data_IF_171999119115
#
_entry.id   IF_171999119115
#
_cell.length_a   1.000
_cell.length_b   1.000
_cell.length_c   1.000
_cell.angle_alpha   90.00
_cell.angle_beta   90.00
_cell.angle_gamma   90.00
#
_symmetry.space_group_name_H-M   'P 1'
#
loop_
_entity.id
_entity.type
_entity.pdbx_description
1 polymer ?
#
# COMPACT_ATOMS: atom_id res chain seq x y z
N UNK A 1 -0.61 -17.88 -1.15
CA UNK A 1 -0.75 -17.39 -1.93
C UNK A 1 -0.93 -15.93 -1.58
N UNK A 2 0.34 -15.09 -2.96
CA UNK A 2 0.20 -13.70 -2.42
C UNK A 2 -0.66 -13.18 -3.29
N UNK A 3 -1.18 -11.96 -2.49
CA UNK A 3 -2.86 -11.05 -3.04
C UNK A 3 -2.26 -9.64 -3.17
N UNK A 4 -1.87 -9.38 -4.13
CA UNK A 4 -1.14 -8.02 -4.74
C UNK A 4 -2.49 -7.18 -5.38
N UNK A 5 -3.66 -6.52 -4.77
CA UNK A 5 -4.49 -5.74 -5.08
C UNK A 5 -4.82 -4.61 -6.37
N UNK A 6 -3.56 -4.42 -7.14
CA UNK A 6 -3.35 -3.45 -8.07
C UNK A 6 -2.44 -3.79 -9.24
N UNK A 7 -2.82 -2.75 -9.82
CA UNK A 7 -2.60 -3.41 -11.62
C UNK A 7 -0.66 -3.01 -11.64
N UNK A 8 -0.17 -4.61 -11.60
CA UNK A 8 1.21 -4.41 -11.77
C UNK A 8 2.20 -5.08 -12.62
N UNK A 9 3.83 -4.96 -13.37
CA UNK A 9 4.35 -5.25 -14.13
C UNK A 9 5.14 -6.59 -13.66
N UNK A 10 4.93 -7.58 -14.26
CA UNK A 10 6.36 -8.16 -13.51
C UNK A 10 7.11 -8.50 -14.74
N UNK A 11 8.45 -8.12 -14.46
CA UNK A 11 9.41 -8.76 -15.52
C UNK A 11 11.07 -9.05 -14.61
N UNK A 12 11.62 -9.68 -15.51
CA UNK A 12 12.84 -10.18 -15.19
C UNK A 12 13.01 -10.34 -13.06
N UNK A 13 12.31 -11.01 -13.12
CA UNK A 13 11.79 -11.40 -11.08
C UNK A 13 11.89 -10.29 -10.43
N UNK A 14 11.07 -9.59 -10.89
CA UNK A 14 10.39 -8.43 -10.01
C UNK A 14 8.99 -7.95 -10.68
N UNK A 15 8.23 -7.54 -9.38
CA UNK A 15 7.02 -7.39 -9.40
C UNK A 15 6.94 -5.60 -9.12
N UNK A 16 6.77 -4.83 -10.44
CA UNK A 16 6.40 -3.31 -9.58
C UNK A 16 5.19 -2.76 -9.88
N UNK A 17 4.90 -1.53 -9.03
CA UNK A 17 3.72 -1.02 -9.65
C UNK A 17 3.34 -0.84 -11.02
N UNK A 18 2.45 -0.79 -11.81
CA UNK A 18 2.82 -0.68 -12.83
C UNK A 18 2.37 0.92 -13.84
N UNK A 19 2.04 1.89 -12.67
CA UNK A 19 1.93 2.78 -12.80
C UNK A 19 2.96 3.64 -12.33
N UNK A 20 4.19 2.87 -12.23
CA UNK A 20 5.45 3.30 -11.40
C UNK A 20 6.55 3.04 -12.50
N UNK A 21 7.08 2.43 -13.68
CA UNK A 21 7.17 1.61 -14.21
C UNK A 21 7.36 2.25 -15.58
N UNK A 22 8.95 1.81 -15.80
CA UNK A 22 8.92 2.72 -17.46
C UNK A 22 9.83 1.76 -17.59
N UNK A 23 9.99 1.57 -19.32
CA UNK A 23 11.02 0.67 -19.94
C UNK A 23 12.08 1.52 -20.16
N UNK A 24 13.57 1.30 -19.27
CA UNK A 24 14.77 1.54 -19.48
C UNK A 24 15.89 1.13 -20.29
N UNK A 25 15.43 -0.47 -20.48
CA UNK A 25 16.12 -0.76 -22.01
C UNK A 25 15.19 -1.05 -22.93
N UNK A 26 16.37 -1.22 -24.34
CA UNK A 26 15.38 -1.87 -25.41
C UNK A 26 16.02 -3.15 -25.41
N UNK A 27 16.69 -3.70 -24.99
CA UNK A 27 17.80 -5.21 -25.45
C UNK A 27 18.09 -6.02 -24.10
N UNK A 28 17.87 -5.51 -23.20
CA UNK A 28 18.81 -6.29 -22.20
C UNK A 28 17.62 -6.88 -21.29
N UNK A 29 17.63 -7.97 -20.48
CA UNK A 29 16.52 -8.29 -19.37
C UNK A 29 16.80 -7.66 -18.65
N UNK A 30 16.99 -6.17 -18.53
CA UNK A 30 16.39 -5.70 -17.22
C UNK A 30 15.95 -4.12 -18.15
N UNK A 31 14.80 -4.65 -18.66
CA UNK A 31 14.26 -3.82 -19.99
C UNK A 31 13.07 -2.86 -19.06
N UNK A 32 12.86 -2.91 -17.80
CA UNK A 32 12.13 -2.32 -17.19
C UNK A 32 12.75 -2.08 -15.47
N UNK A 33 12.41 -0.75 -15.35
CA UNK A 33 12.41 -0.38 -13.77
C UNK A 33 11.28 0.49 -12.95
N UNK A 34 11.30 1.04 -12.22
CA UNK A 34 10.64 1.77 -11.27
C UNK A 34 11.66 2.87 -10.41
N UNK A 35 12.03 3.82 -11.14
CA UNK A 35 12.92 4.31 -10.59
C UNK A 35 12.92 5.12 -9.00
N UNK A 36 11.88 5.74 -8.80
CA UNK A 36 11.31 6.26 -7.82
C UNK A 36 10.60 5.22 -6.76
N UNK A 37 10.75 4.08 -6.88
CA UNK A 37 9.78 3.23 -6.18
C UNK A 37 10.62 2.00 -5.78
N UNK A 38 10.58 1.03 -4.88
CA UNK A 38 10.99 0.00 -4.90
C UNK A 38 10.03 -1.19 -5.63
N UNK A 39 10.47 -1.87 -6.31
CA UNK A 39 9.45 -3.07 -6.42
C UNK A 39 8.70 -3.69 -5.67
N UNK A 40 7.81 -3.88 -5.95
CA UNK A 40 6.38 -4.60 -4.80
C UNK A 40 6.78 -6.22 -4.76
N UNK A 41 7.29 -6.69 -4.85
CA UNK A 41 7.73 -8.30 -5.48
C UNK A 41 9.27 -8.44 -5.66
N UNK A 42 10.15 -9.25 -4.96
CA UNK A 42 11.56 -9.18 -5.57
C UNK A 42 11.61 -11.06 -5.77
N UNK A 43 11.66 -11.84 -7.10
CA UNK A 43 11.77 -13.40 -6.27
C UNK A 43 13.54 -13.51 -6.47
N UNK A 44 13.49 -14.54 -5.72
CA UNK A 44 15.03 -14.91 -5.66
C UNK A 44 14.42 -16.52 -5.27
N UNK A 45 15.39 -17.29 -4.25
CA UNK A 45 15.35 -18.57 -3.70
C UNK A 45 14.31 -18.19 -2.54
N UNK A 46 14.10 -17.16 -2.00
CA UNK A 46 12.39 -17.09 -1.51
C UNK A 46 12.14 -15.63 -2.45
N UNK A 47 10.24 -15.95 -2.29
CA UNK A 47 9.78 -14.61 -2.52
C UNK A 47 9.55 -13.09 -1.41
N UNK A 48 10.33 -12.34 -1.82
CA UNK A 48 10.27 -11.43 -0.84
C UNK A 48 9.45 -10.11 -1.23
N UNK A 49 8.07 -10.29 -0.62
CA UNK A 49 6.79 -8.95 -0.50
C UNK A 49 7.51 -8.02 -0.35
N UNK A 50 7.36 -5.96 -0.77
CA UNK A 50 7.34 -5.27 0.13
C UNK A 50 5.73 -5.11 0.74
N UNK A 51 5.47 -5.49 1.53
CA UNK A 51 3.65 -5.31 2.01
C UNK A 51 3.65 -3.33 2.67
N UNK A 52 4.23 -3.20 2.91
CA UNK A 52 3.74 -1.76 3.40
C UNK A 52 4.44 -0.78 2.14
N UNK A 53 4.45 -1.56 1.38
CA UNK A 53 4.73 -0.70 -0.49
C UNK A 53 3.24 -0.98 -1.02
N UNK A 54 2.63 -1.95 -0.35
CA UNK A 54 1.47 -2.63 -1.75
C UNK A 54 0.33 -1.62 -0.95
N UNK A 55 -0.66 -1.00 -1.67
CA UNK A 55 -1.67 -0.39 -1.61
C UNK A 55 -3.16 -1.26 -1.35
N UNK A 56 -3.83 -1.52 0.22
CA UNK A 56 -4.78 -2.05 -0.23
C UNK A 56 -6.40 -1.33 -0.31
N UNK A 57 -7.62 -1.64 -0.33
CA UNK A 57 -8.95 -1.07 -0.48
C UNK A 57 -9.04 -0.95 1.07
N UNK A 58 -8.98 0.44 1.00
CA UNK A 58 -9.55 0.85 2.52
C UNK A 58 -10.94 1.16 2.50
N UNK A 59 -12.00 1.00 1.41
CA UNK A 59 -13.32 1.68 1.48
C UNK A 59 -14.10 0.70 0.60
N UNK A 60 -15.14 0.37 1.38
CA UNK A 60 -16.01 -0.94 0.74
C UNK A 60 -16.87 -0.14 -0.32
N UNK A 61 -16.73 -0.47 -1.73
CA UNK A 61 -16.64 -0.13 -2.64
C UNK A 61 -16.52 -1.18 -4.16
N UNK A 62 -18.06 -1.74 -4.86
CA UNK A 62 -17.55 -2.64 -5.86
C UNK A 62 -16.72 -2.43 -7.01
N UNK A 63 -15.74 -2.97 -7.82
CA UNK A 63 -15.40 -2.60 -8.43
C UNK A 63 -15.37 -1.75 -9.70
N UNK A 64 -15.14 -1.23 -10.22
CA UNK A 64 -15.53 0.26 -11.34
C UNK A 64 -14.53 0.10 -12.28
N UNK A 65 -14.84 -0.10 -13.99
CA UNK A 65 -14.18 0.22 -14.81
C UNK A 65 -14.43 1.94 -15.40
N UNK A 66 -13.36 2.58 -15.54
CA UNK A 66 -13.79 4.03 -16.25
C UNK A 66 -13.33 3.42 -17.61
N UNK A 67 -13.74 3.83 -18.22
CA UNK A 67 -13.85 3.60 -20.22
C UNK A 67 -13.79 4.69 -21.18
N UNK A 68 -14.16 5.75 -20.27
CA UNK A 68 -13.68 7.70 -20.84
C UNK A 68 -12.50 8.22 -20.50
N UNK A 69 -11.44 8.24 -21.61
CA UNK A 69 -10.05 8.86 -21.68
C UNK A 69 -10.17 10.00 -22.83
N UNK A 70 -9.79 10.89 -21.91
CA UNK A 70 -9.49 12.36 -23.23
C UNK A 70 -8.70 12.03 -24.20
N UNK A 71 -8.55 12.28 -25.53
CA UNK A 71 -7.78 11.48 -26.16
C UNK A 71 -6.85 13.15 -26.57
N UNK A 72 -7.31 13.91 -26.06
CA UNK A 72 -6.65 15.57 -26.27
C UNK A 72 -5.63 15.82 -25.83
N UNK A 73 -4.78 14.89 -25.02
CA UNK A 73 -3.73 15.13 -24.24
C UNK A 73 -2.59 14.61 -24.99
N UNK A 74 -1.31 15.69 -24.54
CA UNK A 74 0.23 15.17 -25.48
C UNK A 74 1.17 15.44 -24.50
N UNK A 75 2.44 15.09 -24.92
CA UNK A 75 3.56 15.25 -23.98
C UNK A 75 4.56 16.10 -25.06
N UNK A 76 5.00 17.24 -24.30
CA UNK A 76 6.24 18.23 -24.90
C UNK A 76 6.84 18.28 -24.08
N UNK A 77 8.60 17.60 -24.41
CA UNK A 77 9.96 17.43 -24.13
C UNK A 77 10.45 18.90 -24.69
N UNK A 78 11.03 19.69 -23.38
CA UNK A 78 11.87 20.77 -23.59
C UNK A 78 12.99 20.07 -24.02
N UNK A 79 13.65 21.19 -25.06
CA UNK A 79 15.29 20.67 -25.81
C UNK A 79 16.28 22.63 -25.94
N UNK A 80 17.33 22.19 -25.65
CA UNK A 80 17.93 23.34 -26.00
C UNK A 80 17.42 24.17 -27.75
N UNK A 81 17.08 25.48 -27.71
CA UNK A 81 17.07 25.65 -28.95
C UNK A 81 14.91 25.38 -29.47
N UNK A 82 14.76 24.90 -28.71
CA UNK A 82 13.06 24.75 -29.06
C UNK A 82 12.27 26.72 -29.13
N UNK A 83 11.79 26.47 -30.12
CA UNK A 83 11.05 28.18 -30.87
C UNK A 83 9.79 27.99 -29.94
N UNK A 84 9.69 29.79 -29.75
CA UNK A 84 8.77 30.26 -29.12
C UNK A 84 7.38 28.99 -30.05
N UNK A 85 7.12 29.57 -31.60
CA UNK A 85 6.25 29.01 -32.36
C UNK A 85 5.73 27.90 -32.37
N UNK A 86 7.46 26.32 -32.07
CA UNK A 86 6.60 25.87 -31.95
C UNK A 86 6.00 25.27 -31.02
N UNK A 87 6.36 26.08 -29.45
CA UNK A 87 5.55 25.54 -28.49
C UNK A 87 3.85 26.48 -28.30
N UNK A 88 4.19 27.00 -29.54
CA UNK A 88 2.65 27.97 -29.72
C UNK A 88 1.62 27.45 -30.42
N UNK A 89 2.36 26.39 -31.26
CA UNK A 89 1.72 25.85 -32.16
C UNK A 89 1.10 23.99 -31.79
N UNK A 90 2.08 24.11 -30.86
CA UNK A 90 1.67 22.49 -30.21
C UNK A 90 0.55 22.69 -28.98
N UNK A 91 0.59 23.90 -28.46
CA UNK A 91 -0.51 23.91 -27.57
C UNK A 91 -1.80 24.19 -27.60
N UNK A 92 -2.16 24.35 -29.35
CA UNK A 92 -3.61 25.01 -29.78
C UNK A 92 -4.35 23.91 -29.88
N UNK A 93 -4.36 22.56 -29.92
CA UNK A 93 -5.33 21.47 -29.96
C UNK A 93 -5.27 20.62 -28.84
N UNK A 94 -4.78 20.54 -27.95
CA UNK A 94 -4.13 20.18 -26.68
C UNK A 94 -5.60 21.09 -25.92
N UNK A 95 -6.15 19.97 -25.25
CA UNK A 95 -6.55 20.00 -23.60
C UNK A 95 -5.64 20.14 -22.31
N UNK A 96 -4.66 19.19 -22.28
CA UNK A 96 -4.01 18.73 -21.14
C UNK A 96 -2.60 18.32 -21.82
N UNK A 97 -1.13 18.55 -21.14
CA UNK A 97 -0.19 18.59 -21.27
C UNK A 97 0.81 17.82 -20.22
N UNK A 98 1.71 16.99 -20.66
CA UNK A 98 2.25 16.73 -20.03
C UNK A 98 3.91 17.46 -20.38
N UNK A 99 4.65 18.10 -20.06
CA UNK A 99 5.88 19.49 -19.94
C UNK A 99 6.76 18.59 -19.26
N UNK A 100 7.99 17.76 -20.35
CA UNK A 100 9.26 17.52 -19.34
C UNK A 100 10.51 18.64 -19.51
N UNK A 101 10.31 19.11 -18.26
CA UNK A 101 11.55 19.72 -18.27
C UNK A 101 12.79 19.35 -17.41
N UNK A 102 13.60 20.04 -17.31
CA UNK A 102 15.50 19.58 -16.87
C UNK A 102 15.08 19.35 -15.44
N UNK A 103 16.24 18.79 -15.13
CA UNK A 103 16.76 18.58 -13.68
C UNK A 103 15.64 18.16 -13.07
N UNK A 104 15.12 19.37 -11.44
CA UNK A 104 14.19 19.57 -10.90
C UNK A 104 13.07 19.88 -11.29
N UNK A 105 12.55 20.30 -12.58
CA UNK A 105 11.68 20.64 -13.34
C UNK A 105 12.10 22.31 -13.20
N UNK A 106 12.70 22.21 -14.37
CA UNK A 106 13.20 24.25 -14.69
C UNK A 106 12.62 23.90 -16.12
N UNK A 107 12.68 25.02 -16.13
CA UNK A 107 12.43 25.79 -17.97
C UNK A 107 13.69 26.69 -17.76
N UNK A 108 13.82 27.12 -19.28
CA UNK A 108 15.04 28.46 -19.57
C UNK A 108 14.55 29.66 -18.62
N UNK A 109 15.72 30.08 -17.77
CA UNK A 109 14.79 31.32 -16.98
C UNK A 109 15.03 32.58 -18.00
N UNK A 110 16.00 32.76 -18.82
CA UNK A 110 16.53 33.33 -19.87
C UNK A 110 15.10 33.60 -21.25
N UNK A 111 14.40 32.79 -21.46
CA UNK A 111 13.50 32.86 -22.52
C UNK A 111 12.05 32.80 -21.74
N UNK A 112 11.67 34.22 -21.79
CA UNK A 112 10.52 34.77 -21.34
C UNK A 112 9.50 34.54 -21.72
N UNK A 113 9.77 34.38 -23.42
CA UNK A 113 9.07 33.90 -24.45
C UNK A 113 7.93 32.56 -24.05
N UNK A 114 8.77 31.74 -23.73
CA UNK A 114 8.37 30.08 -23.48
C UNK A 114 7.34 30.28 -22.17
N UNK A 115 8.33 30.68 -21.09
CA UNK A 115 7.21 31.72 -19.97
C UNK A 115 5.85 31.81 -20.29
N UNK A 116 6.11 32.87 -21.23
CA UNK A 116 4.45 33.76 -21.10
C UNK A 116 3.86 32.44 -22.42
N UNK A 117 4.16 31.84 -23.23
CA UNK A 117 3.34 30.70 -24.14
C UNK A 117 2.38 29.80 -22.79
N UNK A 118 3.52 29.55 -22.37
CA UNK A 118 2.75 28.40 -20.96
C UNK A 118 1.55 29.21 -20.42
N UNK A 119 2.08 30.43 -19.67
CA UNK A 119 1.28 31.25 -19.25
C UNK A 119 -0.52 31.52 -19.62
N UNK A 120 -0.14 31.88 -21.15
CA UNK A 120 -0.99 32.44 -22.03
C UNK A 120 -1.68 30.62 -22.07
N UNK A 121 -1.42 29.39 -22.34
CA UNK A 121 -2.26 28.34 -22.37
C UNK A 121 -2.82 27.80 -21.53
N UNK A 122 -2.35 27.90 -20.06
CA UNK A 122 -2.66 27.82 -18.38
C UNK A 122 -4.23 28.67 -18.21
N UNK A 123 -3.93 29.98 -18.94
CA UNK A 123 -5.02 31.12 -18.57
C UNK A 123 -6.02 30.82 -19.69
N UNK A 124 -5.84 30.12 -20.76
CA UNK A 124 -7.12 29.44 -21.72
C UNK A 124 -7.72 28.26 -21.62
N UNK A 125 -7.08 27.65 -19.86
CA UNK A 125 -7.64 26.58 -19.67
C UNK A 125 -6.57 25.26 -19.84
N UNK A 126 -5.95 25.13 -20.49
CA UNK A 126 -5.01 24.23 -20.84
C UNK A 126 -4.49 23.62 -19.65
N UNK A 127 -4.10 22.32 -19.24
CA UNK A 127 -3.78 21.58 -17.86
C UNK A 127 -2.37 21.50 -18.42
N UNK A 128 -1.41 21.52 -17.69
CA UNK A 128 -0.24 21.75 -17.85
C UNK A 128 0.49 20.83 -16.44
N UNK A 129 1.14 19.58 -16.93
CA UNK A 129 1.76 19.01 -15.43
C UNK A 129 3.20 18.71 -15.79
N UNK A 130 3.85 19.39 -14.81
CA UNK A 130 5.36 19.72 -15.16
C UNK A 130 5.85 17.87 -14.78
N UNK A 131 6.51 17.30 -15.62
CA UNK A 131 7.83 16.20 -15.10
C UNK A 131 9.00 16.50 -16.02
N UNK A 132 10.17 15.97 -14.72
CA UNK A 132 10.95 15.63 -15.16
C UNK A 132 11.98 15.03 -16.23
N UNK A 133 12.30 15.24 -17.34
CA UNK A 133 13.42 14.17 -18.02
C UNK A 133 14.28 13.61 -17.70
N UNK A 134 14.67 13.51 -16.12
CA UNK A 134 15.39 12.81 -15.23
C UNK A 134 15.09 11.78 -15.26
N UNK A 135 15.67 10.28 -14.86
CA UNK A 135 14.70 9.29 -15.43
C UNK A 135 14.63 9.18 -13.39
N UNK A 136 15.37 9.53 -12.34
CA UNK A 136 14.86 9.56 -11.13
C UNK A 136 15.08 11.01 -10.67
N UNK A 137 14.14 11.39 -9.50
CA UNK A 137 13.72 12.23 -9.08
C UNK A 137 12.43 12.67 -8.77
N UNK A 138 12.01 13.95 -8.20
CA UNK A 138 11.05 14.82 -7.99
C UNK A 138 11.26 16.39 -8.48
N UNK A 139 10.00 16.50 -9.22
CA UNK A 139 10.31 18.13 -9.34
C UNK A 139 9.95 18.53 -8.21
N UNK A 140 10.41 19.90 -7.72
CA UNK A 140 10.53 20.51 -6.40
C UNK A 140 10.60 21.92 -6.91
N UNK A 141 9.23 22.72 -6.18
CA UNK A 141 9.03 23.81 -6.29
C UNK A 141 10.27 24.76 -5.44
N UNK A 142 11.32 24.58 -4.99
CA UNK A 142 12.52 25.28 -4.12
C UNK A 142 13.13 26.07 -5.27
N UNK A 143 13.52 25.34 -6.54
CA UNK A 143 14.66 26.42 -6.94
C UNK A 143 13.61 27.67 -7.54
N UNK A 144 14.47 28.64 -7.84
CA UNK A 144 13.87 29.90 -8.57
C UNK A 144 13.39 29.61 -10.14
N UNK A 145 14.06 29.17 -10.91
CA UNK A 145 13.11 28.45 -12.41
C UNK A 145 12.43 27.48 -12.33
N UNK A 146 11.98 26.65 -11.09
CA UNK A 146 10.85 25.86 -11.23
C UNK A 146 9.56 26.88 -10.42
N UNK A 147 10.10 27.95 -9.67
CA UNK A 147 8.79 28.31 -9.32
C UNK A 147 8.55 29.66 -10.52
N UNK A 148 9.20 30.08 -11.61
CA UNK A 148 8.62 30.56 -12.94
C UNK A 148 7.88 29.49 -13.38
N UNK A 149 7.98 28.11 -13.50
CA UNK A 149 6.93 27.49 -14.40
C UNK A 149 5.71 27.07 -13.26
N UNK A 150 5.95 27.64 -11.98
CA UNK A 150 4.52 27.41 -11.29
C UNK A 150 3.72 28.87 -11.09
N UNK A 151 4.11 29.44 -11.37
CA UNK A 151 3.82 31.20 -11.83
C UNK A 151 3.10 31.33 -12.71
N UNK A 152 3.48 30.51 -13.76
CA UNK A 152 3.03 30.45 -15.20
C UNK A 152 1.50 29.42 -14.98
N UNK A 153 1.35 28.65 -13.99
CA UNK A 153 0.15 28.09 -13.31
C UNK A 153 0.61 26.90 -13.75
N UNK A 154 1.95 25.85 -14.28
CA UNK A 154 1.74 24.60 -13.96
C UNK A 154 1.60 24.22 -13.27
N UNK A 155 1.22 22.99 -13.02
CA UNK A 155 1.18 21.69 -12.12
C UNK A 155 2.18 20.95 -11.49
N UNK A 156 3.26 21.08 -10.69
CA UNK A 156 4.27 19.41 -10.49
C UNK A 156 3.42 18.36 -10.52
N UNK A 157 3.94 17.66 -11.16
CA UNK A 157 3.94 16.23 -11.86
C UNK A 157 4.88 15.18 -10.32
N UNK A 158 5.66 15.83 -9.54
CA UNK A 158 6.34 15.16 -8.40
C UNK A 158 6.80 14.06 -8.89
N UNK A 159 7.08 13.20 -8.28
CA UNK A 159 8.00 12.01 -9.35
C UNK A 159 7.36 11.14 -10.10
N UNK A 160 6.08 11.38 -10.27
CA UNK A 160 5.40 9.91 -11.36
C UNK A 160 6.34 10.38 -12.88
N UNK A 161 6.37 8.98 -13.09
CA UNK A 161 6.94 8.87 -14.82
C UNK A 161 5.86 9.89 -15.89
N UNK A 162 6.61 10.16 -16.71
CA UNK A 162 5.93 10.36 -17.62
C UNK A 162 4.73 9.75 -17.93
N UNK A 163 4.57 9.05 -18.82
CA UNK A 163 3.78 8.02 -18.72
C UNK A 163 2.40 7.80 -17.84
N UNK A 164 2.78 7.65 -16.75
CA UNK A 164 1.53 7.69 -15.47
C UNK A 164 0.90 9.10 -15.37
N UNK A 165 1.78 10.16 -15.84
CA UNK A 165 1.25 11.74 -15.85
C UNK A 165 0.02 11.68 -17.03
N UNK A 166 0.48 11.39 -18.05
CA UNK A 166 0.13 11.49 -19.21
C UNK A 166 -1.21 10.36 -19.09
N UNK A 167 -1.29 9.25 -18.49
CA UNK A 167 -2.66 8.17 -18.72
C UNK A 167 -3.47 9.18 -17.23
N UNK A 168 -2.77 9.69 -15.90
CA UNK A 168 -3.63 10.59 -15.12
C UNK A 168 -4.08 11.47 -15.74
N UNK A 169 -3.65 12.19 -16.68
CA UNK A 169 -3.98 13.51 -17.37
C UNK A 169 -5.29 13.19 -18.04
N UNK A 170 -5.19 12.24 -18.91
CA UNK A 170 -6.25 11.65 -19.70
C UNK A 170 -7.60 11.11 -18.94
N UNK A 171 -6.99 10.58 -18.15
CA UNK A 171 -8.08 9.71 -16.98
C UNK A 171 -8.82 11.09 -16.23
N UNK A 172 -8.21 11.70 -16.13
CA UNK A 172 -9.20 13.15 -15.36
C UNK A 172 -10.00 14.18 -16.09
N UNK A 173 -9.35 14.37 -17.16
CA UNK A 173 -9.89 14.79 -18.60
C UNK A 173 -11.05 14.27 -18.98
N UNK A 174 -11.45 13.18 -18.85
CA UNK A 174 -11.88 12.08 -19.23
C UNK A 174 -13.69 12.79 -18.22
N UNK A 175 -12.80 12.74 -16.96
CA UNK A 175 -14.37 12.78 -16.09
C UNK A 175 -14.76 13.62 -16.52
N UNK A 176 -16.17 14.07 -16.10
CA UNK A 176 -17.07 14.92 -15.87
C UNK A 176 -17.10 16.06 -14.91
N UNK A 177 -15.93 16.54 -14.44
CA UNK A 177 -15.20 17.55 -13.39
C UNK A 177 -14.72 18.70 -13.93
N UNK A 178 -14.83 19.56 -12.21
CA UNK A 178 -14.38 20.73 -13.00
C UNK A 178 -12.28 20.72 -13.14
N UNK A 179 -12.44 22.04 -14.25
CA UNK A 179 -10.87 21.67 -14.51
C UNK A 179 -9.99 22.20 -13.22
N UNK A 180 -10.42 23.14 -12.35
CA UNK A 180 -9.98 22.67 -10.70
C UNK A 180 -10.08 21.75 -9.86
N UNK A 181 -10.96 21.27 -10.10
CA UNK A 181 -10.92 19.63 -9.53
C UNK A 181 -9.68 18.77 -10.08
N UNK A 182 -9.91 18.96 -11.62
CA UNK A 182 -8.64 17.99 -12.23
C UNK A 182 -7.06 18.43 -11.28
N UNK A 183 -7.33 19.56 -11.93
CA UNK A 183 -5.77 20.68 -11.10
C UNK A 183 -5.82 20.18 -9.57
N UNK A 184 -6.32 19.96 -8.70
CA UNK A 184 -6.15 19.29 -7.47
C UNK A 184 -6.13 18.34 -7.53
N UNK A 185 -6.61 16.95 -8.21
CA UNK A 185 -6.41 15.49 -8.41
C UNK A 185 -5.19 15.31 -9.19
N UNK A 186 -4.44 15.95 -9.85
CA UNK A 186 -3.16 15.84 -10.77
C UNK A 186 -2.03 15.61 -9.22
N UNK A 187 -2.99 16.47 -8.08
CA UNK A 187 -1.56 16.64 -7.12
C UNK A 187 -1.81 15.62 -6.27
N UNK A 188 -2.69 14.87 -6.43
CA UNK A 188 -2.99 13.99 -4.98
C UNK A 188 -2.28 12.07 -5.79
N UNK A 189 -1.90 11.59 -4.87
CA UNK A 189 -1.93 10.09 -5.03
C UNK A 189 -3.14 9.29 -4.61
N UNK A 190 -3.76 9.10 -6.11
CA UNK A 190 -5.00 8.53 -6.19
C UNK A 190 -4.56 6.90 -6.52
N UNK A 191 -3.39 6.22 -6.81
CA UNK A 191 -3.28 4.51 -7.18
C UNK A 191 -1.93 4.15 -7.14
N UNK A 192 -1.23 5.43 -6.07
CA UNK A 192 0.14 4.98 -5.65
C UNK A 192 0.97 5.58 -6.90
N UNK A 193 1.16 6.15 -7.62
CA UNK A 193 1.57 6.74 -9.04
C UNK A 193 2.46 7.87 -8.73
N UNK A 194 2.60 8.66 -7.48
CA UNK A 194 3.65 9.72 -6.81
C UNK A 194 3.73 9.40 -5.06
N UNK A 195 5.09 10.02 -4.69
CA UNK A 195 5.07 10.22 -3.14
C UNK A 195 4.63 11.40 -2.34
N UNK A 196 3.67 11.03 -1.78
CA UNK A 196 3.32 12.63 -0.93
C UNK A 196 4.38 12.21 0.42
N UNK A 197 4.79 13.23 0.46
CA UNK A 197 6.16 13.38 1.63
C UNK A 197 4.89 13.93 2.76
N UNK A 198 4.77 12.79 3.74
CA UNK A 198 3.75 12.98 4.35
C UNK A 198 4.52 14.02 5.81
N UNK A 199 3.72 15.18 6.05
CA UNK A 199 4.31 16.05 6.89
C UNK A 199 4.06 15.00 8.42
N UNK A 200 5.26 14.97 8.52
CA UNK A 200 5.11 13.46 10.10
C UNK A 200 4.35 14.55 10.65
N UNK A 201 3.43 13.87 11.79
CA UNK A 201 2.67 14.04 12.72
C UNK A 201 3.48 14.19 14.09
N UNK A 202 4.05 14.94 14.66
CA UNK A 202 4.72 15.02 15.81
C UNK A 202 3.62 15.05 17.25
N UNK A 203 2.99 13.37 17.13
CA UNK A 203 2.77 12.97 18.44
C UNK A 203 1.62 13.55 18.80
N UNK A 204 0.27 12.52 18.44
CA UNK A 204 -0.87 12.90 19.07
C UNK A 204 -0.99 11.70 20.23
N UNK A 205 -0.39 12.33 21.81
CA UNK A 205 -1.42 11.54 22.88
C UNK A 205 -2.32 10.55 22.86
N UNK A 206 -2.40 9.50 23.36
CA UNK A 206 -3.31 8.58 23.40
C UNK A 206 -4.15 8.39 25.18
N UNK A 207 -5.07 8.86 25.19
CA UNK A 207 -5.56 8.62 26.47
C UNK A 207 -6.86 7.96 26.75
N UNK A 208 -6.47 7.09 27.46
CA UNK A 208 -7.84 5.65 28.46
C UNK A 208 -8.05 4.39 28.38
N UNK A 209 -7.49 4.21 29.15
CA UNK A 209 -7.48 2.66 29.54
C UNK A 209 -9.66 2.14 29.62
N UNK A 210 -9.18 0.74 29.09
CA UNK A 210 -10.00 -0.20 30.03
C UNK A 210 -9.91 -1.22 28.51
N UNK A 211 -8.56 -1.75 28.48
CA UNK A 211 -8.32 -3.37 28.17
C UNK A 211 -6.93 -4.19 29.15
N UNK A 212 -6.84 -4.59 29.89
CA UNK A 212 -5.56 -4.44 31.07
C UNK A 212 -4.62 -5.49 30.02
N UNK A 213 -4.95 -6.65 29.67
CA UNK A 213 -4.13 -8.04 29.57
C UNK A 213 -3.50 -7.55 27.78
N UNK A 214 -4.21 -6.76 27.18
CA UNK A 214 -3.38 -6.82 25.50
C UNK A 214 -2.13 -5.70 25.93
N UNK A 215 -2.94 -4.57 26.43
CA UNK A 215 -2.13 -3.30 26.77
C UNK A 215 -0.79 -3.77 27.74
N UNK A 216 -1.39 -4.19 28.68
CA UNK A 216 -0.15 -4.57 29.37
C UNK A 216 0.92 -5.99 28.28
N UNK A 217 0.97 -6.49 28.01
CA UNK A 217 1.43 -7.22 26.88
C UNK A 217 2.54 -6.25 25.62
N UNK A 218 1.50 -5.02 25.51
CA UNK A 218 2.00 -4.21 24.43
C UNK A 218 3.31 -3.51 24.99
N UNK A 219 2.94 -3.11 26.30
CA UNK A 219 3.82 -2.34 27.35
C UNK A 219 5.30 -3.23 28.09
N UNK A 220 5.28 -4.97 28.01
CA UNK A 220 6.34 -5.37 27.93
C UNK A 220 7.04 -5.69 26.59
N UNK A 221 5.97 -5.54 25.63
CA UNK A 221 7.09 -5.64 24.45
C UNK A 221 7.76 -4.38 24.09
N UNK A 222 6.98 -3.35 24.84
CA UNK A 222 7.59 -2.25 24.40
C UNK A 222 8.75 -1.43 25.51
N UNK A 223 8.80 -1.86 26.57
CA UNK A 223 9.85 -1.84 27.55
C UNK A 223 11.23 -2.35 27.29
N UNK A 224 12.59 -1.47 27.30
CA UNK A 224 13.60 -1.71 26.56
C UNK A 224 14.35 -3.10 27.19
N UNK A 225 14.86 -3.46 26.28
CA UNK A 225 15.98 -4.62 25.90
C UNK A 225 16.61 -5.46 27.08
N UNK A 226 16.80 -4.10 27.66
CA UNK A 226 18.00 -4.50 28.98
C UNK A 226 17.24 -4.83 29.98
N UNK A 227 16.30 -5.15 30.98
CA UNK A 227 15.56 -5.31 31.99
C UNK A 227 14.74 -6.41 32.20
N UNK A 228 14.71 -7.59 31.58
CA UNK A 228 13.61 -8.85 31.77
C UNK A 228 14.93 -9.51 32.38
N UNK A 229 14.36 -9.70 34.00
CA UNK A 229 15.03 -10.13 34.85
C UNK A 229 14.17 -11.49 34.44
N UNK A 230 15.39 -13.16 34.94
CA UNK A 230 14.62 -14.20 34.83
C UNK A 230 13.31 -14.38 35.68
N UNK A 231 13.03 -13.51 36.67
CA UNK A 231 12.38 -13.96 37.96
C UNK A 231 10.57 -13.44 37.55
N UNK A 232 10.65 -12.34 36.12
CA UNK A 232 9.30 -11.76 35.83
C UNK A 232 8.82 -12.80 34.93
N UNK A 233 9.38 -13.49 34.24
CA UNK A 233 9.00 -14.79 33.60
C UNK A 233 8.03 -15.86 34.30
N UNK A 234 8.45 -16.13 35.26
CA UNK A 234 8.28 -17.17 36.50
C UNK A 234 6.81 -16.54 37.18
N UNK A 235 6.81 -15.48 37.62
CA UNK A 235 5.78 -14.75 38.28
C UNK A 235 4.20 -14.71 37.59
N UNK A 236 4.10 -14.68 35.99
CA UNK A 236 3.31 -15.01 35.26
C UNK A 236 3.20 -16.10 34.45
N UNK A 237 3.41 -17.68 35.05
CA UNK A 237 2.77 -18.76 34.93
C UNK A 237 3.33 -18.68 33.07
N UNK A 238 4.03 -18.42 32.18
CA UNK A 238 5.09 -18.36 30.92
C UNK A 238 6.27 -19.47 31.40
N UNK A 239 6.13 -20.54 32.43
CA UNK A 239 7.48 -21.37 32.66
C UNK A 239 6.86 -22.71 31.48
N UNK A 240 6.16 -23.14 30.59
CA UNK A 240 5.81 -24.08 29.55
C UNK A 240 6.63 -23.33 28.35
N UNK A 241 7.24 -22.25 27.95
CA UNK A 241 8.11 -22.02 27.21
C UNK A 241 9.65 -22.15 26.92
N UNK A 242 10.07 -22.71 28.32
CA UNK A 242 11.69 -22.74 29.01
C UNK A 242 12.01 -24.42 28.70
N UNK A 243 10.98 -25.64 28.70
CA UNK A 243 11.24 -26.73 29.05
C UNK A 243 11.60 -27.14 27.31
N UNK A 244 11.87 -26.77 26.38
CA UNK A 244 12.31 -27.19 25.30
C UNK A 244 13.39 -26.65 24.77
N UNK A 245 14.06 -25.56 25.91
CA UNK A 245 15.50 -25.35 26.00
C UNK A 245 16.35 -26.07 26.00
N UNK A 246 16.03 -27.10 27.01
CA UNK A 246 16.68 -27.64 27.99
C UNK A 246 17.46 -28.87 27.58
N UNK A 247 16.85 -29.78 26.41
CA UNK A 247 17.69 -30.98 25.56
C UNK A 247 18.61 -30.90 24.46
N UNK A 248 19.04 -29.62 24.39
CA UNK A 248 19.98 -29.54 23.40
C UNK A 248 21.52 -29.29 23.65
N UNK A 249 21.79 -29.05 25.29
CA UNK A 249 22.90 -28.69 25.71
C UNK A 249 24.02 -29.53 26.22
N UNK A 250 23.71 -30.93 26.01
CA UNK A 250 24.82 -32.24 26.59
C UNK A 250 25.23 -32.87 25.00
N UNK A 251 25.65 -32.09 24.14
CA UNK A 251 26.63 -32.77 23.67
C UNK A 251 27.47 -31.74 22.86
N UNK A 252 28.80 -31.30 23.25
CA UNK A 252 29.88 -30.67 22.61
C UNK A 252 30.55 -30.55 23.56
N UNK A 253 31.42 -31.04 24.65
CA UNK A 253 32.72 -30.21 25.08
C UNK A 253 33.99 -30.66 24.26
N UNK A 254 35.03 -29.29 24.13
CA UNK A 254 36.39 -29.50 23.99
C UNK A 254 36.68 -29.74 22.54
N UNK A 255 37.69 -28.51 22.61
CA UNK A 255 38.77 -28.60 21.71
C UNK A 255 38.18 -27.63 20.38
N UNK A 256 39.87 -26.86 20.19
CA UNK A 256 40.40 -26.04 19.64
C UNK A 256 39.56 -25.47 17.96
N UNK A 257 40.30 -24.65 17.68
CA UNK A 257 40.84 -23.96 16.34
C UNK A 257 39.52 -23.41 15.62
N UNK A 258 39.65 -21.79 15.46
CA UNK A 258 39.28 -20.90 13.82
C UNK A 258 38.40 -21.85 12.59
N UNK A 259 37.38 -21.03 12.13
CA UNK A 259 37.16 -20.37 11.50
C UNK A 259 35.74 -20.30 11.24
N UNK A 260 35.36 -18.91 10.63
CA UNK A 260 34.41 -17.89 10.47
C UNK A 260 32.79 -18.77 10.53
N UNK A 261 31.94 -18.78 11.28
CA UNK A 261 30.20 -18.70 10.89
C UNK A 261 29.55 -17.80 11.65
N UNK A 262 29.05 -16.31 11.09
CA UNK A 262 28.83 -15.80 11.51
C UNK A 262 26.97 -16.55 12.02
N UNK A 263 26.84 -17.27 13.13
CA UNK A 263 25.52 -17.80 13.55
C UNK A 263 24.67 -16.42 14.24
N UNK A 264 23.89 -15.84 13.36
CA UNK A 264 23.14 -14.69 13.74
C UNK A 264 22.11 -15.41 15.07
N UNK A 265 22.38 -15.03 16.32
CA UNK A 265 21.66 -15.30 17.56
C UNK A 265 20.31 -14.59 17.11
N UNK A 266 19.61 -15.03 17.06
CA UNK A 266 18.21 -14.91 16.81
C UNK A 266 17.14 -14.38 18.13
N UNK A 267 17.43 -12.92 18.36
CA UNK A 267 16.93 -12.44 19.60
C UNK A 267 15.49 -12.44 20.12
N UNK A 268 15.84 -13.25 21.43
CA UNK A 268 14.27 -13.76 21.90
C UNK A 268 12.87 -12.33 21.77
N UNK A 269 12.96 -11.08 21.80
CA UNK A 269 12.19 -9.95 21.32
C UNK A 269 11.57 -10.01 19.78
N UNK A 270 12.74 -10.86 18.80
CA UNK A 270 11.90 -10.99 17.56
C UNK A 270 11.23 -12.53 17.18
N UNK A 271 11.38 -13.59 18.19
CA UNK A 271 10.79 -14.47 18.24
C UNK A 271 9.01 -14.10 18.57
N UNK A 272 9.28 -13.55 19.94
CA UNK A 272 8.10 -13.25 20.76
C UNK A 272 6.71 -12.35 19.78
N UNK A 273 7.56 -11.41 18.74
CA UNK A 273 6.96 -10.29 17.75
C UNK A 273 6.63 -11.49 16.65
N UNK A 274 7.06 -12.80 16.39
CA UNK A 274 6.81 -13.51 15.16
C UNK A 274 6.01 -14.73 15.80
N UNK A 275 5.35 -14.43 16.96
CA UNK A 275 4.82 -15.94 17.27
C UNK A 275 3.58 -15.44 18.31
N UNK A 276 3.50 -14.19 18.83
CA UNK A 276 2.92 -13.58 19.93
C UNK A 276 1.76 -12.78 19.46
N UNK A 277 2.49 -11.95 18.56
CA UNK A 277 1.70 -10.79 17.67
C UNK A 277 0.35 -11.43 16.88
N UNK A 278 0.99 -12.52 16.00
CA UNK A 278 0.15 -13.21 14.98
C UNK A 278 -0.99 -13.62 16.26
N UNK A 279 -0.91 -14.09 17.30
CA UNK A 279 -2.36 -14.98 18.05
C UNK A 279 -2.71 -13.26 18.88
N UNK A 280 -1.96 -12.66 19.44
CA UNK A 280 -3.15 -11.20 19.92
C UNK A 280 -4.11 -10.79 18.96
N UNK A 281 -3.20 -10.50 17.86
CA UNK A 281 -4.36 -10.28 16.82
C UNK A 281 -5.48 -11.18 16.24
N UNK A 282 -5.48 -12.49 16.40
CA UNK A 282 -6.41 -13.38 15.93
C UNK A 282 -7.36 -13.14 16.93
N UNK A 283 -6.93 -13.38 18.03
CA UNK A 283 -7.63 -13.55 19.26
C UNK A 283 -8.48 -12.23 19.16
N UNK A 284 -8.13 -10.82 18.71
CA UNK A 284 -8.86 -9.64 19.15
C UNK A 284 -9.65 -9.85 18.05
N UNK A 285 -9.46 -10.36 16.83
CA UNK A 285 -10.65 -10.24 15.86
C UNK A 285 -11.40 -11.35 16.05
N UNK A 286 -11.10 -12.81 16.87
CA UNK A 286 -12.28 -13.82 16.58
C UNK A 286 -13.18 -13.11 18.34
N UNK A 287 -12.89 -12.20 18.99
CA UNK A 287 -13.33 -11.84 20.70
C UNK A 287 -14.09 -10.39 20.08
N UNK A 288 -13.75 -9.74 18.66
CA UNK A 288 -14.34 -8.48 18.52
C UNK A 288 -13.81 -7.33 18.86
N UNK A 289 -12.70 -7.45 19.66
CA UNK A 289 -12.13 -6.55 20.34
C UNK A 289 -10.96 -5.51 19.67
N UNK A 290 -11.97 -4.24 19.15
CA UNK A 290 -12.09 -3.27 18.20
C UNK A 290 -10.14 -2.51 18.65
N UNK A 291 -10.46 -2.00 19.82
CA UNK A 291 -9.90 -1.59 20.27
C UNK A 291 -8.26 -2.08 20.64
N UNK A 292 -8.56 -3.18 20.75
CA UNK A 292 -6.55 -4.56 21.05
C UNK A 292 -6.85 -4.91 19.73
N UNK A 293 -7.43 -4.55 18.51
CA UNK A 293 -6.83 -4.65 16.70
C UNK A 293 -6.48 -3.41 16.44
N UNK A 294 -7.10 -2.12 16.99
CA UNK A 294 -6.19 -0.78 16.59
C UNK A 294 -4.83 -0.86 17.37
N UNK A 295 -5.03 -1.01 18.27
CA UNK A 295 -3.23 -0.43 19.22
C UNK A 295 -2.48 -1.55 18.37
N UNK A 296 -3.02 -2.83 18.27
CA UNK A 296 -1.55 -3.88 17.19
C UNK A 296 -1.76 -3.30 16.26
N UNK A 297 -2.48 -2.85 14.89
CA UNK A 297 -2.11 -2.60 13.41
C UNK A 297 -1.66 -0.60 13.56
N UNK A 298 -1.88 -0.36 14.58
CA UNK A 298 -1.15 0.66 14.90
C UNK A 298 0.24 0.83 15.30
N UNK A 299 0.84 -0.27 15.83
CA UNK A 299 1.94 -0.70 16.36
C UNK A 299 2.62 -1.49 15.02
N UNK A 300 2.11 -2.20 14.62
CA UNK A 300 2.58 -3.41 13.39
C UNK A 300 1.45 -3.86 12.06
N UNK A 301 1.35 -2.92 11.94
CA UNK A 301 0.54 -2.77 10.50
C UNK A 301 0.46 -4.28 9.38
N UNK A 302 1.79 -4.66 9.65
CA UNK A 302 1.94 -6.03 8.94
C UNK A 302 0.51 -7.24 9.31
N UNK A 303 0.27 -7.17 10.13
CA UNK A 303 -0.57 -8.56 11.24
C UNK A 303 -1.99 -8.03 10.54
N UNK A 304 -2.18 -7.13 9.24
CA UNK A 304 -3.87 -7.19 9.20
C UNK A 304 -4.41 -8.72 8.62
N UNK A 305 -3.29 -9.25 7.68
CA UNK A 305 -3.30 -10.82 6.99
C UNK A 305 -3.00 -11.67 7.24
N UNK A 306 -2.45 -11.32 8.56
CA UNK A 306 -1.59 -12.45 9.25
C UNK A 306 -2.57 -13.81 9.40
N UNK A 307 -2.52 -14.97 8.25
CA UNK A 307 -2.93 -16.38 8.69
C UNK A 307 -2.85 -17.22 9.70
N UNK A 308 -3.72 -18.13 10.21
CA UNK A 308 -3.49 -19.18 11.25
C UNK A 308 -2.79 -20.39 10.19
N UNK A 309 -2.53 -21.41 10.92
CA UNK A 309 -2.03 -22.37 10.35
C UNK A 309 -3.16 -23.51 9.24
N UNK A 310 -4.30 -22.76 9.24
CA UNK A 310 -5.31 -23.01 8.75
C UNK A 310 -5.55 -22.16 7.42
N UNK A 311 -4.40 -20.85 7.17
CA UNK A 311 -4.82 -20.32 6.42
C UNK A 311 -5.98 -19.00 6.59
N UNK A 312 -6.75 -19.11 8.10
CA UNK A 312 -7.60 -18.31 8.44
C UNK A 312 -7.12 -16.82 8.46
N UNK A 313 -7.05 -15.80 8.52
CA UNK A 313 -6.82 -14.55 8.83
C UNK A 313 -7.97 -14.06 9.90
N UNK A 314 -7.45 -12.72 10.27
CA UNK A 314 -8.66 -12.21 11.26
C UNK A 314 -9.77 -11.55 10.68
N UNK A 315 -10.04 -11.46 9.29
CA UNK A 315 -11.57 -11.68 8.73
C UNK A 315 -11.96 -12.59 9.24
N UNK A 316 -11.40 -13.96 8.39
CA UNK A 316 -12.26 -15.09 8.49
C UNK A 316 -13.00 -15.03 10.09
N UNK A 317 -12.08 -15.41 11.34
CA UNK A 317 -12.43 -15.36 12.89
C UNK A 317 -13.78 -14.53 12.79
N UNK A 318 -13.70 -12.88 12.23
CA UNK A 318 -14.47 -12.19 12.82
C UNK A 318 -15.83 -12.33 11.84
N UNK A 319 -15.53 -13.05 11.12
CA UNK A 319 -17.04 -13.54 9.87
C UNK A 319 -17.60 -14.86 10.76
N UNK A 320 -16.73 -15.99 11.02
CA UNK A 320 -17.36 -17.02 11.80
C UNK A 320 -18.68 -16.44 13.20
N UNK A 321 -17.45 -15.43 14.13
CA UNK A 321 -18.58 -15.07 15.26
C UNK A 321 -18.94 -13.91 14.67
N UNK A 322 -19.49 -13.71 13.86
CA UNK A 322 -20.52 -12.86 13.21
C UNK A 322 -20.36 -11.55 13.65
N UNK A 323 -18.99 -10.97 13.96
CA UNK A 323 -18.69 -9.61 14.08
C UNK A 323 -18.76 -8.99 13.19
N UNK A 324 -19.77 -7.99 12.87
CA UNK A 324 -20.25 -7.40 12.16
C UNK A 324 -19.01 -5.62 12.26
N UNK A 325 -19.04 -5.21 13.26
CA UNK A 325 -18.12 -3.93 13.33
C UNK A 325 -16.50 -4.46 13.52
N UNK A 326 -16.06 -5.33 13.76
CA UNK A 326 -15.35 -5.68 13.61
C UNK A 326 -14.92 -6.16 12.13
N UNK A 327 -15.29 -6.72 11.54
CA UNK A 327 -15.56 -7.19 10.22
C UNK A 327 -14.94 -5.48 9.30
N UNK A 328 -15.98 -4.83 9.50
CA UNK A 328 -16.20 -3.05 9.38
C UNK A 328 -14.93 -2.54 9.37
N UNK A 329 -14.38 -2.35 10.57
CA UNK A 329 -12.98 -2.06 10.85
C UNK A 329 -11.84 -2.87 10.39
N UNK A 330 -11.72 -3.79 10.38
CA UNK A 330 -10.78 -4.65 9.12
C UNK A 330 -10.69 -4.34 7.79
N UNK A 331 -11.62 -4.10 7.29
CA UNK A 331 -12.13 -4.07 5.97
C UNK A 331 -11.87 -2.73 6.20
N UNK A 332 -11.85 -1.95 6.75
CA UNK A 332 -11.22 -0.17 6.49
C UNK A 332 -9.53 -0.06 6.80
N UNK A 333 -9.05 -1.05 7.69
CA UNK A 333 -7.74 -1.30 7.55
C UNK A 333 -7.13 -1.64 6.46
N UNK A 334 -7.27 -2.49 5.71
CA UNK A 334 -7.17 -3.04 4.12
C UNK A 334 -6.70 -4.45 4.31
N UNK A 335 -7.43 -5.11 5.06
CA UNK A 335 -7.22 -6.64 5.04
C UNK A 335 -8.04 -7.34 3.62
N UNK A 336 -7.18 -8.43 3.26
CA UNK A 336 -7.90 -8.74 1.78
C UNK A 336 -9.03 -10.16 2.61
N UNK A 337 -10.18 -9.54 1.41
CA UNK A 337 -11.54 -10.12 1.47
C UNK A 337 -11.58 -11.66 1.11
N UNK A 338 -10.36 -11.70 -0.35
CA UNK A 338 -10.45 -12.64 -0.50
C UNK A 338 -9.97 -14.14 -0.28
N UNK A 339 -9.09 -13.65 0.81
CA UNK A 339 -8.25 -14.60 1.45
C UNK A 339 -9.01 -16.46 1.41
N UNK A 340 -8.27 -17.57 0.95
CA UNK A 340 -8.93 -19.00 0.78
C UNK A 340 -7.94 -19.63 1.97
N UNK A 341 -9.03 -20.27 2.93
CA UNK A 341 -8.08 -21.13 3.98
C UNK A 341 -7.73 -22.38 3.67
N UNK A 342 -7.57 -23.53 4.44
CA UNK A 342 -6.86 -24.40 3.72
C UNK A 342 -7.94 -25.39 3.19
N UNK A 343 -8.85 -25.07 3.65
CA UNK A 343 -10.40 -25.93 3.26
C UNK A 343 -11.05 -24.93 1.60
N UNK A 344 -9.89 -24.40 1.41
CA UNK A 344 -10.53 -23.31 0.04
C UNK A 344 -12.10 -22.08 0.41
N UNK A 345 -12.09 -21.98 2.04
CA UNK A 345 -12.84 -21.38 2.39
C UNK A 345 -12.85 -19.92 2.83
N UNK A 346 -13.76 -18.37 1.93
CA UNK A 346 -13.65 -17.56 2.15
C UNK A 346 -14.17 -16.74 3.45
N UNK A 347 -13.36 -15.57 3.89
CA UNK A 347 -14.37 -14.80 5.30
C UNK A 347 -15.94 -15.32 4.74
N UNK A 348 -16.36 -15.13 3.69
CA UNK A 348 -18.08 -14.63 3.01
C UNK A 348 -18.40 -16.08 3.36
N UNK A 349 -18.02 -17.52 3.11
CA UNK A 349 -18.34 -18.49 3.22
C UNK A 349 -18.78 -18.65 4.99
N UNK A 350 -17.74 -18.27 5.92
CA UNK A 350 -17.81 -18.56 7.12
C UNK A 350 -19.02 -17.48 7.65
N UNK A 351 -19.73 -16.77 7.40
CA UNK A 351 -20.40 -15.69 7.61
C UNK A 351 -21.64 -16.20 7.07
N UNK A 352 -21.90 -16.90 6.44
CA UNK A 352 -22.85 -17.68 6.02
C UNK A 352 -23.06 -18.93 6.29
N UNK A 353 -22.26 -19.49 7.14
CA UNK A 353 -22.15 -21.34 7.72
C UNK A 353 -22.66 -21.08 9.22
N UNK A 354 -22.63 -20.04 9.82
CA UNK A 354 -21.81 -20.13 11.21
C UNK A 354 -23.63 -20.18 11.43
N UNK A 355 -23.68 -20.21 12.37
CA UNK A 355 -24.82 -20.87 13.57
C UNK A 355 -25.35 -19.56 13.91
N UNK A 356 -25.11 -18.69 14.13
CA UNK A 356 -26.06 -17.54 13.92
C UNK A 356 -27.23 -17.11 13.31
N UNK A 357 -28.22 -16.71 14.40
CA UNK A 357 -29.35 -16.58 13.15
C UNK A 357 -29.81 -14.99 13.80
N UNK A 358 -29.54 -13.95 13.17
CA UNK A 358 -29.30 -12.73 13.52
C UNK A 358 -29.90 -11.50 11.91
N UNK A 359 -30.14 -10.31 12.54
CA UNK A 359 -30.23 -9.50 11.86
C UNK A 359 -28.75 -9.00 11.64
N UNK A 360 -27.83 -9.10 12.55
CA UNK A 360 -26.43 -9.04 12.06
C UNK A 360 -25.72 -9.61 11.21
N UNK A 361 -26.06 -10.71 10.85
CA UNK A 361 -25.49 -11.96 10.16
C UNK A 361 -25.56 -11.87 8.79
N UNK A 362 -26.97 -11.24 8.52
CA UNK A 362 -27.20 -10.81 7.10
C UNK A 362 -26.85 -9.02 6.82
N UNK A 363 -26.51 -8.42 7.54
CA UNK A 363 -25.80 -7.24 7.08
C UNK A 363 -23.84 -7.44 6.97
N UNK A 364 -23.43 -8.72 7.73
CA UNK A 364 -22.22 -8.93 7.48
C UNK A 364 -22.41 -9.56 6.21
N UNK A 365 -23.12 -10.45 5.47
CA UNK A 365 -22.86 -11.10 4.31
C UNK A 365 -23.24 -9.77 3.15
N UNK A 366 -24.23 -8.94 3.31
CA UNK A 366 -24.41 -8.03 2.53
C UNK A 366 -22.96 -7.02 2.16
N UNK A 367 -22.19 -6.91 3.81
CA UNK A 367 -21.48 -5.57 3.82
C UNK A 367 -19.69 -6.56 3.03
N UNK A 368 -19.74 -7.90 3.16
CA UNK A 368 -18.42 -8.73 2.53
C UNK A 368 -19.13 -8.46 1.09
N UNK A 369 -20.10 -9.09 0.66
CA UNK A 369 -20.54 -8.89 -0.71
C UNK A 369 -20.68 -7.21 -1.48
N UNK A 370 -21.10 -6.63 -0.83
CA UNK A 370 -20.70 -5.05 -1.53
C UNK A 370 -19.04 -5.03 -1.32
N UNK A 371 -18.33 -5.27 -0.88
CA UNK A 371 -16.72 -5.28 -0.62
C UNK A 371 -16.44 -5.90 -1.85
N UNK A 372 -17.03 -6.91 -2.55
CA UNK A 372 -16.61 -7.69 -3.73
C UNK A 372 -16.14 -9.02 -3.32
N UNK A 373 -16.70 -9.03 -2.26
CA UNK A 373 -16.49 -11.11 -1.71
C UNK A 373 -17.08 -11.92 -2.87
N UNK A 374 -16.54 -12.55 -3.34
CA UNK A 374 -17.14 -14.00 -4.03
C UNK A 374 -17.27 -15.34 -3.24
N UNK A 375 -18.28 -15.94 -3.78
CA UNK A 375 -18.10 -17.36 -3.57
C UNK A 375 -17.40 -18.18 -4.51
N UNK A 376 -16.98 -19.37 -4.18
CA UNK A 376 -16.21 -20.01 -5.37
C UNK A 376 -16.79 -21.05 -6.17
N UNK A 377 -17.42 -21.08 -6.98
CA UNK A 377 -18.38 -21.81 -8.17
C UNK A 377 -18.62 -23.00 -7.20
N UNK A 378 -17.79 -23.80 -6.53
CA UNK A 378 -18.44 -24.98 -5.50
C UNK A 378 -18.98 -24.66 -4.32
N UNK A 379 -18.81 -23.93 -4.11
CA UNK A 379 -19.33 -23.32 -2.48
C UNK A 379 -20.86 -22.65 -2.96
N UNK A 380 -21.12 -22.17 -4.03
CA UNK A 380 -22.24 -21.38 -4.51
C UNK A 380 -23.58 -22.68 -3.91
N UNK A 381 -23.15 -23.62 -4.36
CA UNK A 381 -24.35 -25.02 -4.21
C UNK A 381 -24.76 -25.29 -3.43
N UNK A 382 -23.87 -25.46 -2.14
CA UNK A 382 -24.10 -25.92 -0.60
C UNK A 382 -24.43 -24.47 -0.15
N UNK A 383 -24.32 -23.13 -0.29
CA UNK A 383 -24.79 -22.00 0.27
C UNK A 383 -26.36 -21.48 -0.35
N UNK A 384 -26.47 -22.14 -1.23
CA UNK A 384 -27.81 -21.61 -2.13
C UNK A 384 -28.76 -21.78 -1.14
N UNK A 385 -29.04 -22.42 -0.45
CA UNK A 385 -30.28 -22.97 0.29
C UNK A 385 -30.26 -22.19 1.91
N UNK A 386 -29.21 -21.41 2.40
CA UNK A 386 -28.72 -20.97 3.36
C UNK A 386 -28.80 -19.50 3.05
N UNK A 387 -28.80 -19.24 1.95
CA UNK A 387 -29.20 -17.72 1.69
C UNK A 387 -30.40 -16.92 1.15
N UNK A 388 -31.78 -18.13 0.68
CA UNK A 388 -32.78 -17.70 0.70
C UNK A 388 -33.60 -18.29 1.69
N UNK A 389 -33.30 -18.77 2.88
CA UNK A 389 -34.08 -19.11 4.69
C UNK A 389 -34.62 -17.60 5.10
#
# INVERSE_FOLDING_TARGET
HYIIPEVTLFFNQKLFRGNRTKKVDATNFNAFDSPNMKPLVKLGININVSWKEVLRPTEIEKFHVHKNLNQHVALLQLFPGISYATIKSFLTSVEGVVLESYGAGNAPDKRKDILQALKEATEKGIIIVNCTQCTKGSVSDIYATGKALTDAGLISGKDMTTECALAKLSYLLGKNISKDAVNQLIKTNLRGELTDIPKIPRFSKFVNPDNSYIVKIINLIKSDESNINKKDLVNHNLSTLTTECNNSNNILNETSEKKGNECIQENIHNKIIKILLPSLYRIAASTGDIAGLNELLDGWPFLINNADYNGQTGLHLAAKQNHLKTSEFLIKMGCIIHTRDIYNHTPLWYAVTNNFDSPKKQKLIQLLIKCGAIYASDEINDVKELLFR
#
